data_IF_213643879062
#
_entry.id   IF_213643879062
#
_cell.length_a   1.000
_cell.length_b   1.000
_cell.length_c   1.000
_cell.angle_alpha   90.00
_cell.angle_beta   90.00
_cell.angle_gamma   90.00
#
_symmetry.space_group_name_H-M   'P 1'
#
loop_
_entity.id
_entity.type
_entity.pdbx_description
1 polymer ?
#
# COMPACT_ATOMS: atom_id res chain seq x y z
N UNK A 1 20.62 25.95 2.20
CA UNK A 1 20.04 24.83 2.94
C UNK A 1 20.75 23.93 2.31
N UNK A 2 21.89 23.15 2.62
CA UNK A 2 22.97 22.55 1.96
C UNK A 2 23.11 21.09 2.07
N UNK A 3 23.19 20.33 0.86
CA UNK A 3 23.60 18.93 0.89
C UNK A 3 22.90 17.85 1.62
N UNK A 4 21.32 17.61 1.37
CA UNK A 4 21.53 16.20 1.19
C UNK A 4 21.16 15.35 -0.33
N UNK A 5 22.04 14.24 0.55
CA UNK A 5 21.53 13.04 -1.21
C UNK A 5 22.26 13.60 -2.47
N UNK A 6 23.55 13.05 -2.50
CA UNK A 6 24.55 12.44 -3.60
C UNK A 6 23.72 11.28 -4.28
N UNK A 7 22.76 10.75 -5.77
CA UNK A 7 22.32 10.04 -5.92
C UNK A 7 23.18 8.79 -6.10
N UNK A 8 22.62 7.28 -5.97
CA UNK A 8 22.77 6.06 -6.59
C UNK A 8 22.22 5.33 -6.12
N UNK A 9 21.02 4.57 -7.29
CA UNK A 9 20.21 3.84 -7.08
C UNK A 9 20.08 2.77 -5.88
N UNK A 10 19.02 2.44 -5.50
CA UNK A 10 17.91 1.13 -5.31
C UNK A 10 17.61 1.49 -3.64
N UNK A 11 16.29 1.41 -3.78
CA UNK A 11 15.98 0.83 -2.19
C UNK A 11 15.71 1.27 -0.88
N UNK A 12 14.22 1.57 -0.09
CA UNK A 12 14.49 2.57 0.61
C UNK A 12 15.55 2.45 2.05
N UNK A 13 15.73 0.82 2.41
CA UNK A 13 16.58 0.32 3.07
C UNK A 13 17.55 1.07 3.28
N UNK A 14 18.41 2.02 2.22
CA UNK A 14 19.29 3.01 1.87
C UNK A 14 19.31 4.01 2.36
N UNK A 15 17.93 4.84 2.39
CA UNK A 15 17.41 5.75 3.47
C UNK A 15 18.01 5.64 4.50
N UNK A 16 18.49 4.31 4.88
CA UNK A 16 18.73 4.32 6.40
C UNK A 16 19.89 3.98 6.60
N UNK A 17 20.84 3.42 5.94
CA UNK A 17 22.55 3.79 5.56
C UNK A 17 22.56 1.80 5.60
N UNK A 18 20.97 0.89 5.15
CA UNK A 18 21.45 -0.90 5.40
C UNK A 18 21.80 -0.65 3.62
N UNK A 19 22.53 -1.63 3.41
CA UNK A 19 22.76 -2.19 2.11
C UNK A 19 22.21 -3.43 2.36
N UNK A 20 21.11 -3.87 2.18
CA UNK A 20 20.17 -4.98 1.88
C UNK A 20 19.93 -4.73 0.37
N UNK A 21 19.98 -5.56 -0.25
CA UNK A 21 19.54 -5.96 -1.61
C UNK A 21 18.11 -6.87 -1.65
N UNK A 22 17.66 -6.19 -3.06
CA UNK A 22 15.90 -6.72 -2.89
C UNK A 22 15.99 -7.79 -2.84
N UNK A 23 17.24 -8.83 -3.67
CA UNK A 23 17.18 -10.02 -3.69
C UNK A 23 16.89 -10.84 -2.51
N UNK A 24 17.93 -10.01 -1.09
CA UNK A 24 17.58 -10.91 0.12
C UNK A 24 16.54 -10.41 0.71
N UNK A 25 15.79 -9.45 0.19
CA UNK A 25 15.04 -8.79 1.15
C UNK A 25 13.64 -10.15 0.46
N UNK A 26 13.42 -10.27 -0.51
CA UNK A 26 12.51 -10.86 -1.45
C UNK A 26 12.72 -12.67 -0.80
N UNK A 27 14.25 -13.12 -1.21
CA UNK A 27 14.08 -14.70 -0.44
C UNK A 27 13.71 -14.91 0.96
N UNK A 28 13.81 -13.82 1.65
CA UNK A 28 13.31 -13.69 3.36
C UNK A 28 11.58 -13.72 2.97
N UNK A 29 11.15 -12.97 2.38
CA UNK A 29 9.55 -12.32 2.67
C UNK A 29 8.87 -13.46 1.68
N UNK A 30 9.25 -13.97 0.74
CA UNK A 30 8.99 -15.00 -0.37
C UNK A 30 9.91 -16.62 0.05
N UNK A 31 9.66 -17.16 0.92
CA UNK A 31 9.86 -18.53 1.39
C UNK A 31 9.58 -19.81 0.06
N UNK A 32 8.59 -19.33 -0.20
CA UNK A 32 7.41 -19.88 -1.33
C UNK A 32 8.05 -19.61 -2.22
N UNK A 33 8.49 -20.06 -3.83
CA UNK A 33 8.91 -19.08 -5.05
C UNK A 33 7.03 -18.98 -5.98
N UNK A 34 6.39 -19.85 -5.20
CA UNK A 34 4.74 -19.88 -5.90
C UNK A 34 4.22 -18.39 -5.08
N UNK A 35 4.61 -17.91 -4.11
CA UNK A 35 3.81 -17.26 -3.64
C UNK A 35 4.99 -15.67 -3.79
N UNK A 36 4.25 -15.37 -5.00
CA UNK A 36 4.71 -13.79 -5.67
C UNK A 36 4.19 -13.02 -4.70
N UNK A 37 3.51 -12.95 -3.50
CA UNK A 37 2.98 -11.83 -2.59
C UNK A 37 3.83 -11.70 -1.72
N UNK A 38 3.83 -9.95 -1.06
CA UNK A 38 4.44 -9.65 0.21
C UNK A 38 3.19 -8.49 0.65
N UNK A 39 2.32 -8.98 2.17
CA UNK A 39 1.71 -8.13 2.65
C UNK A 39 2.29 -6.94 3.04
N UNK A 40 1.72 -5.79 3.27
CA UNK A 40 2.27 -4.95 3.68
C UNK A 40 2.65 -4.78 5.88
N UNK A 41 1.85 -5.78 6.00
CA UNK A 41 2.20 -6.13 6.99
C UNK A 41 3.45 -7.34 6.95
N UNK A 42 3.44 -7.69 6.27
CA UNK A 42 4.51 -9.65 6.32
C UNK A 42 5.73 -8.68 6.18
N UNK A 43 5.81 -7.33 5.46
CA UNK A 43 7.02 -6.11 5.05
C UNK A 43 7.52 -5.83 6.65
N UNK A 44 6.28 -5.16 7.16
CA UNK A 44 6.27 -4.48 8.44
C UNK A 44 7.31 -5.67 9.46
N UNK A 45 6.90 -6.64 9.95
CA UNK A 45 7.16 -7.94 10.28
C UNK A 45 8.62 -8.12 9.87
N UNK A 46 8.85 -8.37 8.49
CA UNK A 46 10.59 -8.56 8.32
C UNK A 46 11.56 -7.66 9.44
N UNK A 47 10.85 -6.16 8.43
CA UNK A 47 11.85 -5.18 9.32
C UNK A 47 12.33 -4.94 10.81
N UNK A 48 10.93 -5.36 11.38
CA UNK A 48 11.03 -5.33 12.97
C UNK A 48 11.76 -6.97 13.38
N UNK A 49 11.65 -7.69 12.92
CA UNK A 49 12.78 -8.82 13.17
C UNK A 49 13.74 -9.37 12.67
N UNK A 50 14.48 -8.56 11.31
CA UNK A 50 15.65 -8.75 10.79
C UNK A 50 16.40 -7.09 10.89
N UNK A 51 15.99 -6.32 10.94
CA UNK A 51 16.35 -4.90 11.18
C UNK A 51 16.82 -4.61 12.77
N UNK A 52 17.55 -3.22 13.14
CA UNK A 52 17.32 -2.74 14.09
C UNK A 52 16.49 -1.53 13.66
N UNK A 53 15.70 -1.45 12.98
CA UNK A 53 14.55 -0.31 12.47
C UNK A 53 12.91 -1.07 13.09
N UNK A 54 12.29 -0.19 13.76
CA UNK A 54 10.96 -0.40 13.56
C UNK A 54 10.13 -0.11 12.32
N UNK A 55 8.92 -1.05 12.23
CA UNK A 55 8.14 -0.66 11.25
C UNK A 55 6.92 -0.99 11.75
N UNK A 56 5.56 -0.31 11.33
CA UNK A 56 3.86 -0.11 11.35
C UNK A 56 3.41 0.04 10.15
N UNK A 57 2.41 -1.17 10.28
CA UNK A 57 1.31 -1.27 8.98
C UNK A 57 -0.12 -0.87 9.31
N UNK A 58 -0.37 0.20 8.57
CA UNK A 58 -1.61 0.89 8.62
C UNK A 58 -2.72 1.23 7.79
N UNK A 59 -3.88 1.55 7.83
CA UNK A 59 -4.94 1.21 6.66
C UNK A 59 -5.00 2.78 7.01
N UNK A 60 -6.76 3.61 5.99
CA UNK A 60 -7.11 4.50 6.29
C UNK A 60 -6.15 5.89 6.59
N UNK A 61 -4.68 5.72 5.91
CA UNK A 61 -3.75 7.09 5.56
C UNK A 61 -4.38 7.77 5.44
N UNK A 62 -3.98 9.42 5.93
CA UNK A 62 -3.76 10.36 5.23
C UNK A 62 -3.14 11.02 4.54
N UNK A 63 -3.07 11.97 3.78
CA UNK A 63 -1.67 12.73 3.45
C UNK A 63 -1.23 13.37 4.37
N UNK A 64 -2.10 14.28 4.85
CA UNK A 64 -1.29 14.71 6.10
C UNK A 64 -0.63 14.62 7.44
N UNK A 65 -0.98 12.66 7.79
CA UNK A 65 -0.06 12.20 8.36
C UNK A 65 1.26 11.89 7.53
N UNK A 66 0.62 11.02 6.22
CA UNK A 66 2.37 11.07 5.08
C UNK A 66 3.37 12.31 5.23
N UNK A 67 2.80 13.46 5.21
CA UNK A 67 3.35 14.83 4.82
C UNK A 67 4.35 14.56 6.27
N UNK A 68 3.47 15.08 7.50
CA UNK A 68 4.22 14.88 8.95
C UNK A 68 5.22 14.23 9.11
N UNK A 69 4.90 12.66 8.67
CA UNK A 69 5.82 11.42 8.94
C UNK A 69 7.36 11.83 8.24
N UNK A 70 6.89 12.71 6.96
CA UNK A 70 8.05 13.02 6.09
C UNK A 70 8.78 13.94 6.12
N UNK A 71 8.06 15.01 6.97
CA UNK A 71 8.52 16.00 7.51
C UNK A 71 9.80 15.82 9.22
N UNK A 72 9.86 14.58 9.68
CA UNK A 72 10.15 14.10 10.50
C UNK A 72 11.16 13.59 10.04
N UNK A 73 11.81 13.10 8.72
CA UNK A 73 12.73 12.17 8.31
C UNK A 73 12.03 10.47 8.64
N UNK A 74 11.12 10.55 8.46
CA UNK A 74 10.31 8.99 8.49
C UNK A 74 9.88 8.52 7.43
N UNK A 75 10.18 7.97 6.68
CA UNK A 75 9.96 7.51 5.13
C UNK A 75 8.39 6.57 5.53
N UNK A 76 7.61 6.61 4.31
CA UNK A 76 6.50 6.10 4.49
C UNK A 76 6.88 4.99 2.93
N UNK A 77 6.19 4.13 2.86
CA UNK A 77 5.92 2.93 1.89
C UNK A 77 4.09 3.09 1.82
N UNK A 78 3.88 3.35 0.50
CA UNK A 78 2.27 3.41 -0.01
C UNK A 78 1.85 2.13 -1.07
N UNK A 79 1.00 1.20 -0.90
CA UNK A 79 0.66 0.51 -2.02
C UNK A 79 -0.58 1.67 -2.82
N UNK A 80 -0.40 1.55 -3.76
CA UNK A 80 -1.34 2.18 -4.82
C UNK A 80 -1.87 1.22 -5.97
N UNK A 81 -2.58 1.33 -6.88
CA UNK A 81 -3.12 0.68 -8.22
C UNK A 81 -2.15 1.47 -8.88
N UNK A 82 -1.61 0.94 -10.05
CA UNK A 82 -0.65 1.27 -11.33
C UNK A 82 -1.78 0.40 -12.23
N UNK A 83 -2.30 1.21 -13.75
CA UNK A 83 -2.09 0.74 -14.90
C UNK A 83 -0.97 0.92 -15.98
N UNK A 84 -0.04 0.04 -15.81
CA UNK A 84 1.22 -0.25 -16.34
C UNK A 84 1.10 0.90 -17.67
N UNK A 85 2.12 1.53 -17.88
CA UNK A 85 1.98 2.62 -19.47
C UNK A 85 3.04 1.39 -20.22
N UNK A 86 2.09 2.18 -21.84
CA UNK A 86 3.43 1.62 -22.89
C UNK A 86 3.09 0.38 -23.64
N UNK A 87 4.08 -0.52 -23.97
CA UNK A 87 4.14 -1.86 -24.13
C UNK A 87 3.80 -3.35 -23.19
N UNK A 88 3.58 -2.25 -21.51
CA UNK A 88 3.45 -3.07 -20.73
C UNK A 88 1.95 -3.38 -20.20
N UNK A 89 1.21 -2.37 -20.93
CA UNK A 89 -0.26 -2.08 -20.42
C UNK A 89 -1.06 -3.54 -20.88
N UNK A 90 -0.62 -4.41 -21.44
CA UNK A 90 -0.99 -5.81 -21.57
C UNK A 90 -1.62 -6.36 -20.09
N UNK A 91 -0.43 -6.08 -18.88
CA UNK A 91 -0.64 -6.71 -17.47
C UNK A 91 -2.10 -6.43 -16.94
N UNK A 92 -2.56 -4.88 -17.50
CA UNK A 92 -3.55 -4.71 -16.85
C UNK A 92 -3.45 -3.99 -15.08
N UNK A 93 -4.46 -3.75 -14.63
CA UNK A 93 -4.24 -3.18 -13.13
C UNK A 93 -3.69 -4.02 -12.22
N UNK A 94 -2.60 -3.41 -11.58
CA UNK A 94 -2.12 -3.87 -10.31
C UNK A 94 -1.62 -3.56 -8.57
N UNK A 95 -1.31 -3.79 -8.12
CA UNK A 95 -0.91 -3.17 -6.20
C UNK A 95 0.46 -3.09 -6.82
N UNK A 96 1.13 -1.77 -6.65
CA UNK A 96 2.29 -1.25 -6.85
C UNK A 96 2.89 -0.63 -5.92
N UNK A 97 4.25 -0.83 -5.20
CA UNK A 97 4.47 -0.55 -3.64
C UNK A 97 5.20 0.88 -4.43
N UNK A 98 5.05 2.56 -3.54
CA UNK A 98 6.04 3.13 -3.98
C UNK A 98 6.33 3.76 -2.48
N UNK A 99 7.98 4.24 -2.20
CA UNK A 99 8.70 4.61 -1.94
C UNK A 99 8.60 6.34 -1.56
N UNK A 100 7.93 7.12 -0.81
CA UNK A 100 7.36 8.47 -0.44
C UNK A 100 8.96 9.15 0.46
N UNK A 101 9.69 10.22 0.11
CA UNK A 101 10.77 10.73 0.40
C UNK A 101 10.50 12.27 0.88
N UNK A 102 10.01 12.93 0.08
CA UNK A 102 9.52 14.47 0.43
C UNK A 102 8.04 15.03 -0.26
N UNK A 103 8.14 15.81 0.32
CA UNK A 103 6.38 16.76 -0.42
C UNK A 103 6.67 17.95 -0.45
N UNK A 104 6.03 18.23 -1.51
CA UNK A 104 5.76 19.78 -1.72
C UNK A 104 4.63 20.38 -1.91
N UNK A 105 4.04 21.14 -1.12
CA UNK A 105 2.84 21.60 -1.15
C UNK A 105 2.07 22.49 -1.67
N UNK A 106 3.25 24.15 -2.25
CA UNK A 106 2.99 24.18 -3.65
C UNK A 106 2.94 23.46 -4.81
N UNK A 107 3.57 22.74 -5.32
CA UNK A 107 3.42 22.27 -6.37
C UNK A 107 2.39 20.79 -6.04
N UNK A 108 1.65 21.11 -5.10
CA UNK A 108 0.48 19.43 -4.59
C UNK A 108 1.20 18.18 -5.25
N UNK A 109 2.88 17.69 -4.40
CA UNK A 109 3.19 16.54 -4.94
C UNK A 109 3.75 16.09 -3.94
N UNK A 110 4.36 14.30 -4.08
CA UNK A 110 5.46 13.67 -3.61
C UNK A 110 6.03 13.50 -4.31
N UNK A 111 7.59 13.54 -3.64
CA UNK A 111 8.48 12.56 -4.53
C UNK A 111 8.84 11.23 -3.65
N UNK A 112 8.74 10.81 -4.79
CA UNK A 112 8.89 9.03 -4.67
C UNK A 112 9.91 8.29 -5.45
N UNK A 113 10.42 7.29 -4.88
CA UNK A 113 11.63 6.25 -5.98
C UNK A 113 10.37 5.12 -5.91
N UNK A 114 10.17 4.82 -7.02
CA UNK A 114 9.65 3.62 -7.80
C UNK A 114 10.65 2.79 -8.48
N UNK A 115 10.93 1.31 -7.79
CA UNK A 115 11.78 0.41 -8.32
C UNK A 115 11.45 -0.11 -9.83
N UNK A 116 10.29 -0.17 -10.12
CA UNK A 116 9.96 -0.41 -11.48
C UNK A 116 9.72 0.47 -12.32
N UNK A 117 8.96 1.45 -12.14
CA UNK A 117 9.29 2.87 -13.39
C UNK A 117 10.33 3.47 -13.21
N UNK A 118 11.52 3.47 -12.18
CA UNK A 118 12.75 4.21 -11.67
C UNK A 118 11.57 6.04 -11.76
N UNK A 119 12.79 6.76 -12.27
CA UNK A 119 11.81 8.04 -12.09
C UNK A 119 11.79 8.90 -13.22
N UNK A 120 11.29 7.88 -14.49
CA UNK A 120 10.71 7.90 -15.00
C UNK A 120 9.42 7.26 -15.51
N UNK A 121 9.05 7.55 -17.24
CA UNK A 121 7.24 6.84 -17.69
C UNK A 121 7.86 5.36 -18.29
N UNK A 122 9.30 5.38 -18.52
CA UNK A 122 9.44 4.23 -18.89
C UNK A 122 9.69 2.91 -18.15
N UNK A 123 9.41 1.93 -17.88
CA UNK A 123 10.07 1.14 -17.10
C UNK A 123 11.34 0.29 -16.83
N UNK A 124 11.64 0.67 -15.69
CA UNK A 124 13.40 -0.04 -15.30
C UNK A 124 14.11 1.21 -15.80
N UNK A 125 13.61 2.62 -16.22
CA UNK A 125 14.29 3.76 -16.77
C UNK A 125 14.55 5.24 -15.85
N UNK A 126 15.84 5.30 -15.35
CA UNK A 126 15.82 6.97 -14.83
C UNK A 126 15.92 7.84 -15.53
N UNK A 127 15.03 8.82 -15.64
CA UNK A 127 14.70 10.17 -16.47
C UNK A 127 15.26 11.61 -15.26
N UNK A 128 15.25 11.15 -14.26
CA UNK A 128 16.09 12.10 -13.33
C UNK A 128 16.83 11.37 -12.41
N UNK A 129 17.80 11.91 -11.59
CA UNK A 129 18.55 11.48 -10.02
C UNK A 129 17.59 11.83 -8.87
N UNK A 130 16.72 12.50 -9.03
CA UNK A 130 15.43 13.09 -7.63
C UNK A 130 14.72 12.35 -7.31
N UNK A 131 14.21 11.32 -8.26
CA UNK A 131 12.51 10.69 -8.09
C UNK A 131 11.82 10.64 -8.84
N UNK A 132 10.62 10.14 -9.03
CA UNK A 132 9.17 10.38 -9.71
C UNK A 132 8.25 11.52 -9.19
N UNK A 133 7.71 12.08 -9.60
CA UNK A 133 6.52 13.18 -9.34
C UNK A 133 5.30 12.20 -8.95
N UNK A 134 4.49 12.16 -7.88
CA UNK A 134 3.31 11.45 -7.41
C UNK A 134 2.01 12.82 -7.47
N UNK A 135 1.44 13.16 -7.69
CA UNK A 135 0.46 14.30 -7.67
C UNK A 135 -0.22 14.09 -6.32
N UNK A 136 -1.26 14.52 -5.35
CA UNK A 136 -1.97 15.22 -4.56
C UNK A 136 -3.30 14.30 -5.39
N UNK A 137 -3.51 14.33 -6.26
CA UNK A 137 -4.88 13.81 -6.91
C UNK A 137 -4.91 12.67 -7.40
N UNK A 138 -3.07 12.46 -8.07
CA UNK A 138 -3.61 10.84 -8.54
C UNK A 138 -3.08 9.89 -7.22
N UNK A 139 -2.40 10.52 -5.83
CA UNK A 139 -2.45 9.13 -4.63
C UNK A 139 -4.21 9.52 -4.17
N UNK A 140 -4.74 10.45 -4.51
CA UNK A 140 -5.91 10.36 -3.48
C UNK A 140 -6.95 9.22 -4.85
N UNK A 141 -6.82 9.28 -5.94
CA UNK A 141 -7.53 8.43 -6.80
C UNK A 141 -7.09 6.75 -6.50
N UNK A 142 -5.52 6.82 -6.54
CA UNK A 142 -5.57 5.13 -6.85
C UNK A 142 -5.23 4.68 -5.80
N UNK A 143 -4.83 5.20 -4.30
CA UNK A 143 -4.48 4.62 -3.05
C UNK A 143 -5.30 4.37 -2.37
N UNK A 144 -7.15 4.94 -2.53
CA UNK A 144 -8.18 4.09 -1.89
C UNK A 144 -8.30 2.72 -3.16
N UNK A 145 -7.47 2.31 -3.73
CA UNK A 145 -7.89 1.05 -4.04
C UNK A 145 -7.14 -0.50 -3.14
N UNK A 146 -6.13 0.04 -2.56
CA UNK A 146 -5.57 -0.26 -1.21
C UNK A 146 -6.03 0.26 -0.03
N UNK A 147 -7.44 0.44 0.59
CA UNK A 147 -7.64 0.80 1.50
C UNK A 147 -6.99 2.26 2.34
N UNK A 148 -5.77 2.61 1.92
CA UNK A 148 -5.45 3.76 1.97
C UNK A 148 -4.16 3.35 2.99
N UNK A 149 -3.43 2.47 2.49
CA UNK A 149 -2.66 1.53 3.29
C UNK A 149 -1.30 2.14 3.37
N UNK A 150 -0.55 2.27 4.15
CA UNK A 150 0.61 2.71 4.36
C UNK A 150 1.78 1.88 5.33
N UNK A 151 3.08 2.12 5.44
CA UNK A 151 4.09 1.36 6.48
C UNK A 151 5.03 2.89 6.61
N UNK A 152 5.19 3.07 7.92
CA UNK A 152 6.20 3.51 7.94
C UNK A 152 6.88 3.18 8.88
N UNK A 153 8.48 3.26 8.73
CA UNK A 153 9.70 2.82 8.75
C UNK A 153 9.97 4.60 10.06
N UNK A 154 10.91 3.77 10.80
CA UNK A 154 11.48 4.65 12.24
C UNK A 154 12.57 3.87 12.81
N UNK A 155 13.80 4.28 13.18
CA UNK A 155 14.34 4.48 14.51
C UNK A 155 13.64 4.12 15.52
N UNK A 156 14.13 3.08 16.64
CA UNK A 156 13.45 3.06 18.05
C UNK A 156 13.40 4.05 19.15
N UNK A 157 14.45 4.92 18.75
CA UNK A 157 14.49 6.71 19.28
C UNK A 157 13.07 7.44 18.71
N UNK A 158 12.64 7.07 17.59
CA UNK A 158 11.48 7.76 17.46
C UNK A 158 10.31 7.79 17.44
N UNK A 159 9.82 6.38 18.16
CA UNK A 159 8.76 5.90 18.57
C UNK A 159 7.71 6.32 19.03
N UNK A 160 7.99 7.30 20.15
CA UNK A 160 7.02 8.27 20.47
C UNK A 160 6.71 9.03 19.41
N UNK A 161 7.61 9.80 18.90
CA UNK A 161 7.13 11.03 17.49
C UNK A 161 6.41 10.26 16.92
N UNK A 162 6.52 9.36 16.40
CA UNK A 162 5.66 8.67 15.44
C UNK A 162 4.35 8.13 15.72
N UNK A 163 4.34 7.83 17.07
CA UNK A 163 3.03 7.55 17.55
C UNK A 163 1.87 9.45 18.02
N UNK A 164 3.13 10.27 18.36
CA UNK A 164 2.30 11.20 18.48
C UNK A 164 1.73 11.48 16.73
N UNK A 165 2.56 11.48 15.90
CA UNK A 165 2.19 11.77 14.79
C UNK A 165 0.60 11.19 13.89
N UNK A 166 1.11 9.89 14.06
CA UNK A 166 -0.14 9.06 13.71
C UNK A 166 -1.36 9.09 14.89
N UNK A 167 -1.01 9.22 16.13
CA UNK A 167 -2.18 9.58 16.86
C UNK A 167 -3.03 8.32 17.63
N UNK A 168 -4.08 8.47 17.43
CA UNK A 168 -5.14 7.07 18.21
C UNK A 168 -5.42 6.34 17.27
N UNK A 169 -4.96 6.16 15.74
CA UNK A 169 -4.92 4.81 14.77
C UNK A 169 -3.46 4.08 15.36
N UNK A 170 -2.37 4.70 16.08
CA UNK A 170 -1.74 3.54 16.75
C UNK A 170 -2.55 2.40 17.34
N UNK A 171 -4.01 2.12 18.00
CA UNK A 171 -5.00 1.80 18.33
C UNK A 171 -5.56 0.48 17.29
N UNK A 172 -4.82 -0.74 17.05
CA UNK A 172 -5.59 -1.37 15.80
C UNK A 172 -7.05 -1.04 16.01
N UNK A 173 -7.58 -1.48 17.05
CA UNK A 173 -9.65 -1.22 17.13
C UNK A 173 -9.71 -0.22 16.72
N UNK A 174 -8.72 1.23 16.82
CA UNK A 174 -9.46 2.86 16.72
C UNK A 174 -8.97 2.35 15.06
N UNK A 175 -8.05 2.34 14.23
CA UNK A 175 -7.83 2.54 13.20
C UNK A 175 -9.01 1.93 12.17
N UNK A 176 -9.31 0.73 12.96
CA UNK A 176 -10.12 -0.29 11.93
C UNK A 176 -11.37 0.24 11.66
N UNK A 177 -12.23 0.50 13.15
CA UNK A 177 -13.27 1.26 13.14
C UNK A 177 -13.32 2.24 12.25
N UNK A 178 -12.23 3.93 12.00
CA UNK A 178 -12.64 4.48 11.46
C UNK A 178 -11.85 4.47 10.15
N UNK A 179 -11.60 2.98 9.72
CA UNK A 179 -11.18 2.50 8.30
C UNK A 179 -12.57 2.22 7.68
N UNK A 180 -13.48 1.50 8.93
CA UNK A 180 -14.94 1.11 8.53
C UNK A 180 -15.60 2.41 8.57
N UNK A 181 -15.34 3.11 9.15
CA UNK A 181 -16.77 4.56 8.55
C UNK A 181 -16.24 5.18 7.45
N UNK A 182 -14.62 5.48 6.68
CA UNK A 182 -13.92 6.04 5.84
C UNK A 182 -14.98 4.75 4.60
N UNK A 183 -14.67 3.56 4.87
CA UNK A 183 -15.02 2.76 4.10
C UNK A 183 -17.03 2.93 3.38
N UNK A 184 -17.36 3.22 4.34
CA UNK A 184 -18.78 3.41 4.05
C UNK A 184 -19.15 4.34 3.62
N UNK A 185 -18.34 5.29 3.57
CA UNK A 185 -18.64 7.07 3.38
C UNK A 185 -18.22 6.78 1.98
N UNK A 186 -16.99 6.56 1.23
CA UNK A 186 -16.49 5.63 0.20
C UNK A 186 -17.34 5.16 -0.82
N UNK A 187 -18.25 3.95 -0.52
CA UNK A 187 -19.08 3.39 -0.75
C UNK A 187 -20.28 3.96 -1.30
N UNK A 188 -20.91 5.14 -0.22
CA UNK A 188 -22.13 5.63 -0.61
C UNK A 188 -22.00 6.95 -1.23
N UNK A 189 -20.44 7.35 -1.39
CA UNK A 189 -20.28 8.10 -2.26
C UNK A 189 -20.39 7.64 -3.96
N UNK A 190 -19.38 6.43 -4.06
CA UNK A 190 -19.67 6.11 -5.95
C UNK A 190 -20.12 4.38 -5.14
N UNK A 191 -21.51 4.40 -5.69
CA UNK A 191 -21.69 2.73 -5.19
C UNK A 191 -21.14 1.63 -6.50
N UNK A 192 -20.88 2.25 -7.32
CA UNK A 192 -20.10 1.53 -8.66
C UNK A 192 -18.47 1.32 -8.45
N UNK A 193 -17.73 1.65 -7.40
CA UNK A 193 -16.49 1.67 -7.21
C UNK A 193 -16.71 -0.03 -6.25
N UNK A 194 -15.90 -1.29 -7.71
CA UNK A 194 -15.60 -1.93 -6.79
C UNK A 194 -14.49 -1.69 -5.45
N UNK A 195 -13.57 -0.97 -5.45
CA UNK A 195 -12.77 -1.09 -4.77
C UNK A 195 -13.19 -0.42 -3.49
N UNK A 196 -13.91 0.54 -4.11
CA UNK A 196 -14.72 1.01 -2.27
C UNK A 196 -15.44 -0.37 -1.29
N UNK A 197 -16.40 -0.82 -2.12
CA UNK A 197 -16.91 -2.42 -1.86
C UNK A 197 -16.08 -3.03 -1.02
N UNK A 198 -14.68 -3.06 -1.71
CA UNK A 198 -13.48 -4.10 -1.19
C UNK A 198 -12.95 -3.91 -0.05
N UNK A 199 -13.26 -2.46 0.20
CA UNK A 199 -12.59 -2.01 1.39
C UNK A 199 -13.44 -1.80 2.12
N UNK A 200 -14.85 -1.49 2.08
CA UNK A 200 -15.83 -1.49 3.01
C UNK A 200 -15.67 -3.13 3.67
N UNK A 201 -15.73 -4.72 2.94
CA UNK A 201 -15.70 -5.39 3.11
C UNK A 201 -14.72 -6.00 4.02
N UNK A 202 -13.52 -5.14 3.77
CA UNK A 202 -12.01 -5.56 4.32
C UNK A 202 -11.80 -4.91 5.48
N UNK A 203 -12.66 -3.97 5.75
CA UNK A 203 -13.00 -2.98 7.09
C UNK A 203 -13.96 -3.62 8.11
N UNK A 204 -15.02 -4.09 7.40
CA UNK A 204 -16.30 -4.46 7.87
C UNK A 204 -15.77 -6.30 8.72
N UNK A 205 -14.68 -6.81 8.03
CA UNK A 205 -14.06 -8.31 8.77
C UNK A 205 -13.35 -8.09 9.58
N UNK A 206 -12.52 -6.78 9.53
CA UNK A 206 -11.53 -6.63 10.77
C UNK A 206 -12.11 -5.98 12.44
N UNK A 207 -13.14 -5.91 11.84
CA UNK A 207 -14.37 -5.18 13.11
C UNK A 207 -15.03 -6.24 13.98
N UNK A 208 -15.01 -7.53 12.87
CA UNK A 208 -15.93 -8.61 13.53
C UNK A 208 -16.74 -8.69 12.55
N UNK A 209 -17.39 -7.96 11.76
CA UNK A 209 -18.81 -7.72 11.26
C UNK A 209 -18.29 -8.91 9.64
N UNK A 210 -18.84 -9.95 9.95
CA UNK A 210 -18.13 -11.37 8.98
C UNK A 210 -19.26 -11.47 8.32
N UNK A 211 -20.62 -10.97 8.54
CA UNK A 211 -21.91 -11.06 7.74
C UNK A 211 -21.98 -9.74 6.75
N UNK A 212 -22.13 -9.07 6.92
CA UNK A 212 -22.35 -7.76 6.27
C UNK A 212 -20.88 -7.59 5.58
N UNK A 213 -19.77 -8.28 5.91
CA UNK A 213 -18.16 -8.08 4.84
C UNK A 213 -18.36 -9.55 3.89
N UNK A 214 -19.23 -10.25 4.15
CA UNK A 214 -19.22 -10.93 2.62
C UNK A 214 -20.42 -10.24 1.88
N UNK A 215 -21.12 -9.51 2.49
CA UNK A 215 -22.35 -8.80 1.58
C UNK A 215 -21.62 -7.85 0.80
N UNK A 216 -20.53 -7.21 1.58
CA UNK A 216 -19.82 -6.34 0.95
C UNK A 216 -19.01 -6.49 -0.12
N UNK A 217 -18.60 -7.82 -0.28
CA UNK A 217 -17.93 -8.92 -1.27
C UNK A 217 -19.03 -9.15 -2.19
N UNK A 218 -20.00 -9.48 -2.42
CA UNK A 218 -20.63 -9.85 -3.17
C UNK A 218 -20.52 -9.31 -4.80
N UNK A 219 -20.03 -10.31 -5.47
CA UNK A 219 -20.28 -9.80 -6.88
C UNK A 219 -21.33 -9.43 -7.71
N UNK A 220 -22.54 -9.32 -6.84
CA UNK A 220 -23.74 -8.77 -7.92
C UNK A 220 -23.75 -7.65 -7.58
N UNK A 221 -23.26 -6.75 -6.82
CA UNK A 221 -23.69 -5.29 -6.67
C UNK A 221 -22.75 -4.13 -7.51
N UNK A 222 -22.33 -5.08 -8.93
CA UNK A 222 -21.27 -4.30 -9.81
C UNK A 222 -20.45 -4.90 -10.59
N UNK A 223 -20.10 -4.64 -11.73
CA UNK A 223 -19.00 -5.23 -12.80
C UNK A 223 -18.26 -5.55 -11.72
N UNK A 224 -17.43 -6.76 -11.19
CA UNK A 224 -16.77 -6.91 -10.70
C UNK A 224 -16.15 -6.70 -9.03
N UNK A 225 -17.17 -6.63 -8.12
CA UNK A 225 -16.63 -6.80 -6.83
C UNK A 225 -15.57 -7.37 -6.34
N UNK A 226 -14.50 -7.57 -7.16
CA UNK A 226 -12.59 -7.80 -7.09
C UNK A 226 -12.36 -7.30 -8.44
N UNK A 227 -12.07 -6.57 -8.59
CA UNK A 227 -11.20 -6.12 -9.90
C UNK A 227 -11.03 -6.45 -10.94
N UNK A 228 -11.57 -6.76 -11.98
CA UNK A 228 -11.08 -7.13 -13.03
C UNK A 228 -10.22 -8.56 -13.61
N UNK A 229 -9.35 -8.88 -12.63
CA UNK A 229 -8.65 -10.47 -12.44
C UNK A 229 -8.21 -10.91 -11.00
N UNK A 230 -8.62 -10.41 -10.24
CA UNK A 230 -8.77 -10.58 -8.57
C UNK A 230 -9.75 -12.23 -8.77
N UNK A 231 -10.73 -12.68 -9.54
CA UNK A 231 -11.53 -13.44 -9.16
C UNK A 231 -11.38 -14.76 -9.60
N UNK A 232 -10.06 -14.82 -9.68
CA UNK A 232 -9.54 -16.36 -9.15
C UNK A 232 -9.64 -17.45 -7.92
N UNK A 233 -10.56 -16.42 -7.19
CA UNK A 233 -10.80 -17.44 -5.65
C UNK A 233 -12.32 -17.71 -6.06
N UNK A 234 -12.57 -18.72 -6.32
CA UNK A 234 -14.09 -19.46 -6.54
C UNK A 234 -14.73 -19.03 -4.55
N UNK A 235 -15.46 -18.04 -4.79
CA UNK A 235 -15.95 -17.50 -3.54
C UNK A 235 -17.35 -18.48 -3.01
N UNK A 236 -17.99 -19.54 -4.00
CA UNK A 236 -19.11 -20.06 -4.09
C UNK A 236 -17.95 -21.79 -3.55
N UNK A 237 -17.65 -22.28 -2.09
CA UNK A 237 -18.71 -22.06 -0.94
C UNK A 237 -17.56 -21.89 0.45
N UNK A 238 -17.53 -20.73 0.79
CA UNK A 238 -16.64 -20.91 1.85
C UNK A 238 -17.73 -19.78 3.54
N UNK A 239 -18.29 -20.89 3.61
CA UNK A 239 -19.59 -20.39 5.13
C UNK A 239 -19.20 -20.58 5.69
N UNK A 240 -17.30 -21.57 5.75
CA UNK A 240 -16.60 -21.42 7.25
C UNK A 240 -15.01 -20.69 7.61
N UNK A 241 -14.65 -20.40 6.73
CA UNK A 241 -13.35 -20.11 6.60
C UNK A 241 -12.58 -18.49 6.90
N UNK A 242 -14.23 -17.55 6.92
CA UNK A 242 -13.89 -16.01 7.13
C UNK A 242 -13.25 -15.78 8.62
N UNK A 243 -12.52 -16.81 9.43
CA UNK A 243 -12.23 -16.95 10.62
C UNK A 243 -10.73 -16.42 10.53
N UNK A 244 -9.89 -16.59 9.44
CA UNK A 244 -8.49 -16.53 8.92
C UNK A 244 -7.56 -16.13 7.65
N UNK A 245 -8.13 -15.37 7.00
CA UNK A 245 -7.80 -14.69 6.23
C UNK A 245 -9.06 -13.37 5.94
N UNK A 246 -8.23 -12.69 5.48
CA UNK A 246 -8.44 -10.86 4.81
C UNK A 246 -8.19 -11.29 4.01
N UNK A 247 -8.94 -11.08 2.74
CA UNK A 247 -8.71 -10.97 1.49
C UNK A 247 -7.43 -10.61 0.68
N UNK A 248 -6.61 -10.81 0.45
CA UNK A 248 -5.26 -10.15 0.21
C UNK A 248 -5.69 -9.59 -1.46
N UNK A 249 -6.06 -8.13 -1.69
CA UNK A 249 -6.14 -7.42 -2.69
C UNK A 249 -5.05 -7.74 -3.64
N UNK A 250 -3.87 -8.03 -3.54
CA UNK A 250 -2.61 -7.59 -4.32
C UNK A 250 -2.51 -9.00 -5.45
N UNK A 251 -2.53 -8.39 -6.51
CA UNK A 251 -2.48 -8.99 -7.77
C UNK A 251 -3.65 -9.86 -8.47
N UNK A 252 -4.39 -9.35 -9.76
CA UNK A 252 -4.63 -10.04 -10.64
C UNK A 252 -4.68 -10.35 -11.71
N UNK A 253 -4.27 -11.39 -11.69
CA UNK A 253 -3.35 -12.29 -13.63
C UNK A 253 -4.33 -12.36 -14.33
N UNK A 254 -4.10 -11.69 -15.64
CA UNK A 254 -5.06 -12.48 -16.73
C UNK A 254 -4.35 -14.15 -16.90
N UNK A 255 -4.66 -15.11 -16.55
CA UNK A 255 -4.27 -16.24 -17.02
C UNK A 255 -4.24 -16.82 -18.72
N UNK A 256 -3.05 -16.88 -18.93
CA UNK A 256 -3.26 -16.87 -20.23
C UNK A 256 -4.13 -18.16 -21.05
N UNK A 257 -4.37 -17.96 -21.89
CA UNK A 257 -5.25 -19.32 -22.47
C UNK A 257 -4.58 -20.49 -22.43
#
# INVERSE_FOLDING_TARGET
MEQLWPGHHGDGFKLFGLNLAQGQVAAALKPNPEDRNVTPAEMASYVQSQTPYQAFFRVNGRQETVKRLLANGIPVILELGLNPPGDLSWMGWYGHYMLLVAYDDAAEQFWVYDSWLGTGAQPLSNADPNGRILTYADLDRDWPHFNRNYIALHRPEQAQLVADIVGAEMDDTIMWQNALQQAQQDAQSDPENAFYWFNLGTSLNAVGEYESAAQAFDPRRGPLACPGACCGINLAPMKHTWRLAAPKMSFCWPIPP
#
